data_IF_368484952169
#
_entry.id   IF_368484952169
#
_cell.length_a   1.000
_cell.length_b   1.000
_cell.length_c   1.000
_cell.angle_alpha   90.00
_cell.angle_beta   90.00
_cell.angle_gamma   90.00
#
_symmetry.space_group_name_H-M   'P 1'
#
loop_
_entity.id
_entity.type
_entity.pdbx_description
1 polymer ?
#
# COMPACT_ATOMS: atom_id res chain seq x y z
N UNK A 1 -34.51 -0.05 -10.20
CA UNK A 1 -33.22 0.55 -8.80
C UNK A 1 -31.80 0.12 -9.99
N UNK A 2 -31.98 1.63 -10.26
CA UNK A 2 -30.44 1.62 -11.10
C UNK A 2 -29.64 2.03 -10.08
N UNK A 3 -28.34 1.37 -10.28
CA UNK A 3 -27.00 0.99 -9.63
C UNK A 3 -26.40 2.61 -9.91
N UNK A 4 -26.03 3.60 -9.04
CA UNK A 4 -25.76 4.67 -9.65
C UNK A 4 -23.93 4.12 -9.84
N UNK A 5 -23.80 4.01 -11.07
CA UNK A 5 -22.48 3.39 -11.45
C UNK A 5 -21.28 4.66 -10.90
N UNK A 6 -20.34 4.23 -10.22
CA UNK A 6 -19.22 5.02 -9.49
C UNK A 6 -18.84 6.02 -10.63
N UNK A 7 -19.28 7.43 -10.44
CA UNK A 7 -18.62 8.64 -11.29
C UNK A 7 -17.74 9.18 -11.43
N UNK A 8 -16.83 8.63 -10.24
CA UNK A 8 -15.37 8.85 -9.60
C UNK A 8 -14.49 8.31 -10.50
N UNK A 9 -14.81 7.20 -11.39
CA UNK A 9 -14.11 6.46 -12.85
C UNK A 9 -13.84 7.44 -13.78
N UNK A 10 -14.63 8.21 -14.23
CA UNK A 10 -14.43 8.88 -15.18
C UNK A 10 -13.15 10.34 -14.95
N UNK A 11 -12.70 10.26 -13.78
CA UNK A 11 -11.27 11.26 -13.43
C UNK A 11 -10.28 10.42 -14.66
N UNK A 12 -9.51 10.76 -15.51
CA UNK A 12 -8.54 10.62 -16.04
C UNK A 12 -7.39 11.08 -15.55
N UNK A 13 -6.52 9.65 -15.40
CA UNK A 13 -5.29 9.60 -14.40
C UNK A 13 -4.67 10.92 -14.67
N UNK A 14 -4.06 11.73 -13.95
CA UNK A 14 -3.56 13.09 -14.66
C UNK A 14 -1.82 12.87 -14.67
N UNK A 15 -1.15 11.64 -13.85
CA UNK A 15 -0.23 11.26 -13.93
C UNK A 15 0.47 9.77 -13.22
N UNK A 16 1.01 9.35 -14.40
CA UNK A 16 1.40 8.14 -13.84
C UNK A 16 3.13 8.06 -14.28
N UNK A 17 3.86 7.38 -13.02
CA UNK A 17 5.59 7.10 -12.96
C UNK A 17 5.35 5.46 -12.47
N UNK A 18 6.07 4.84 -13.20
CA UNK A 18 6.33 3.83 -12.86
C UNK A 18 7.95 3.23 -12.26
N UNK A 19 7.98 2.17 -11.41
CA UNK A 19 9.68 1.32 -11.35
C UNK A 19 9.16 -0.47 -10.99
N UNK A 20 9.83 -0.79 -11.66
CA UNK A 20 10.26 -2.18 -11.62
C UNK A 20 10.96 -2.40 -10.88
N UNK A 21 10.88 -3.11 -9.68
CA UNK A 21 11.68 -3.45 -8.88
C UNK A 21 11.60 -5.58 -8.67
N UNK A 22 13.03 -6.24 -8.42
CA UNK A 22 13.12 -7.63 -7.97
C UNK A 22 12.91 -7.56 -6.36
N UNK A 23 12.20 -8.30 -6.09
CA UNK A 23 11.59 -8.60 -4.36
C UNK A 23 13.30 -8.91 -3.99
N UNK A 24 13.80 -7.51 -3.05
CA UNK A 24 14.74 -8.01 -2.59
C UNK A 24 14.75 -7.33 -0.99
N UNK A 25 15.53 -8.11 -0.27
CA UNK A 25 15.70 -7.19 1.09
C UNK A 25 15.31 -5.15 0.94
N UNK A 26 15.96 -4.56 -0.29
CA UNK A 26 16.08 -3.68 0.15
C UNK A 26 15.13 -2.33 -0.99
N UNK A 27 13.77 -3.83 -1.22
CA UNK A 27 12.87 -3.01 -2.38
C UNK A 27 11.85 -2.13 -1.62
N UNK A 28 11.85 -2.27 -0.21
CA UNK A 28 11.08 -1.20 0.09
C UNK A 28 11.95 0.03 0.37
N UNK A 29 12.68 -0.09 0.54
CA UNK A 29 13.93 1.15 0.77
C UNK A 29 13.90 2.38 -0.46
N UNK A 30 13.89 1.62 -2.03
CA UNK A 30 13.83 1.81 -3.27
C UNK A 30 12.73 2.61 -3.31
N UNK A 31 11.22 1.78 -3.44
CA UNK A 31 9.86 1.80 -3.42
C UNK A 31 9.99 3.93 -2.95
N UNK A 32 9.86 3.61 -1.33
CA UNK A 32 9.91 4.81 -0.63
C UNK A 32 10.57 5.46 -1.02
N UNK A 33 12.00 5.75 -1.82
CA UNK A 33 13.20 6.89 -1.99
C UNK A 33 11.91 7.08 -3.64
N UNK A 34 11.41 6.67 -4.64
CA UNK A 34 10.44 6.42 -5.43
C UNK A 34 9.12 7.32 -5.41
N UNK A 35 8.75 6.74 -4.42
CA UNK A 35 7.44 7.72 -4.46
C UNK A 35 7.39 8.84 -3.93
N UNK A 36 8.36 9.09 -2.83
CA UNK A 36 8.92 10.66 -2.36
C UNK A 36 9.53 11.44 -3.52
N UNK A 37 9.88 11.55 -4.32
CA UNK A 37 10.58 11.28 -5.46
C UNK A 37 9.31 11.76 -6.60
N UNK A 38 8.16 10.83 -7.21
CA UNK A 38 7.22 11.36 -7.53
C UNK A 38 6.23 12.09 -6.64
N UNK A 39 5.91 11.74 -5.88
CA UNK A 39 4.61 12.96 -5.02
C UNK A 39 5.24 14.36 -4.82
N UNK A 40 6.60 14.25 -4.79
CA UNK A 40 7.53 15.81 -5.03
C UNK A 40 6.93 16.39 -6.13
N UNK A 41 7.22 15.79 -7.13
CA UNK A 41 7.34 16.22 -8.85
C UNK A 41 5.41 16.36 -9.38
N UNK A 42 4.79 15.48 -8.75
CA UNK A 42 2.97 15.96 -8.77
C UNK A 42 2.99 16.91 -7.81
N UNK A 43 3.27 17.57 -7.08
CA UNK A 43 3.53 18.84 -5.82
C UNK A 43 1.67 18.18 -5.10
N UNK A 44 2.09 17.05 -4.69
CA UNK A 44 0.93 16.68 -3.63
C UNK A 44 1.64 16.32 -2.09
N UNK A 45 1.92 17.22 -1.38
CA UNK A 45 2.89 17.41 -0.28
C UNK A 45 1.49 16.08 1.20
N UNK A 46 0.50 16.85 0.85
CA UNK A 46 -0.86 16.35 1.43
C UNK A 46 -1.22 14.48 1.69
N UNK A 47 -0.52 13.83 0.28
CA UNK A 47 -0.56 12.37 0.94
C UNK A 47 0.73 11.52 0.87
N UNK A 48 1.66 12.60 1.01
CA UNK A 48 2.83 12.08 1.18
C UNK A 48 3.06 10.17 2.09
N UNK A 49 2.68 11.17 3.59
CA UNK A 49 2.69 9.77 4.51
C UNK A 49 1.72 8.82 4.44
N UNK A 50 0.69 8.71 4.40
CA UNK A 50 -0.03 8.18 3.65
C UNK A 50 0.37 7.27 2.70
N UNK A 51 1.18 7.56 1.19
CA UNK A 51 1.55 7.22 0.12
C UNK A 51 2.71 6.13 0.72
N UNK A 52 3.45 7.01 1.40
CA UNK A 52 5.03 5.87 2.28
C UNK A 52 4.36 4.61 2.38
N UNK A 53 2.99 5.15 3.54
CA UNK A 53 3.09 3.80 4.38
C UNK A 53 2.18 2.59 3.61
N UNK A 54 1.15 2.73 2.52
CA UNK A 54 0.60 2.03 1.37
C UNK A 54 1.61 1.42 0.93
N UNK A 55 2.24 2.29 0.00
CA UNK A 55 3.47 1.72 -0.89
C UNK A 55 4.09 0.86 -0.39
N UNK A 56 4.92 1.08 0.94
CA UNK A 56 5.61 -0.08 1.81
C UNK A 56 5.06 -1.41 1.91
N UNK A 57 3.66 -1.28 2.41
CA UNK A 57 3.10 -2.51 2.74
C UNK A 57 2.80 -3.33 1.57
N UNK A 58 2.53 -2.55 0.50
CA UNK A 58 2.23 -3.19 -1.18
C UNK A 58 3.51 -4.28 -1.60
N UNK A 59 5.02 -3.56 -1.22
CA UNK A 59 5.77 -4.03 -2.01
C UNK A 59 6.26 -4.84 -0.82
N UNK A 60 6.45 -5.10 0.55
CA UNK A 60 6.63 -5.97 1.81
C UNK A 60 5.64 -6.67 1.66
N UNK A 61 4.37 -6.78 0.84
CA UNK A 61 3.35 -7.99 0.66
C UNK A 61 3.70 -8.68 -0.57
N UNK A 62 4.21 -7.90 -1.45
CA UNK A 62 4.45 -8.43 -2.69
C UNK A 62 6.01 -9.33 -2.73
N UNK A 63 6.87 -8.72 -1.86
CA UNK A 63 7.97 -8.81 -1.46
C UNK A 63 8.32 -10.42 -0.49
N UNK A 64 6.96 -10.59 0.07
CA UNK A 64 6.89 -11.57 1.32
C UNK A 64 6.76 -13.41 0.50
N UNK A 65 7.74 -13.96 1.03
CA UNK A 65 7.62 -15.03 0.54
C UNK A 65 6.05 -15.78 0.42
N UNK A 66 5.31 -16.28 -0.94
CA UNK A 66 4.49 -16.91 -1.07
C UNK A 66 3.92 -17.84 -0.30
N UNK A 67 2.66 -17.56 0.99
CA UNK A 67 2.58 -18.37 1.68
C UNK A 67 2.69 -17.90 2.90
N UNK A 68 3.20 -17.02 3.14
CA UNK A 68 3.39 -15.91 4.72
C UNK A 68 2.27 -14.79 4.79
N UNK A 69 1.63 -14.63 5.70
CA UNK A 69 0.79 -13.45 5.75
C UNK A 69 2.00 -12.77 6.57
N UNK A 70 1.96 -11.44 6.03
CA UNK A 70 2.62 -10.09 6.52
C UNK A 70 2.36 -10.17 8.33
N UNK A 71 1.40 -10.28 8.08
CA UNK A 71 0.79 -10.06 9.44
C UNK A 71 0.31 -11.28 10.41
N UNK A 72 0.77 -11.57 11.35
CA UNK A 72 0.26 -12.65 12.37
C UNK A 72 -1.22 -12.60 12.09
N UNK A 73 -2.11 -13.57 11.60
CA UNK A 73 -3.32 -13.87 11.90
C UNK A 73 -3.86 -14.07 13.10
N UNK A 74 -4.20 -13.33 13.99
CA UNK A 74 -4.82 -13.93 15.27
C UNK A 74 -6.17 -14.42 14.67
N UNK A 75 -5.54 -15.78 15.80
CA UNK A 75 -6.78 -16.81 15.63
C UNK A 75 -8.14 -16.56 15.79
N UNK A 76 -9.26 -16.76 15.64
CA UNK A 76 -10.80 -16.50 16.08
C UNK A 76 -10.59 -16.92 17.82
N UNK A 77 -9.90 -17.77 18.21
CA UNK A 77 -9.54 -17.84 19.97
C UNK A 77 -8.68 -16.69 19.85
N UNK A 78 -7.84 -16.28 19.59
CA UNK A 78 -7.29 -15.47 20.35
C UNK A 78 -7.32 -13.78 20.54
N UNK A 79 -9.04 -13.99 19.33
CA UNK A 79 -9.79 -12.73 19.16
C UNK A 79 -10.70 -13.23 20.63
N UNK A 80 -10.96 -14.18 20.73
CA UNK A 80 -11.26 -14.16 21.80
C UNK A 80 -11.06 -14.21 23.39
N UNK A 81 -9.69 -14.17 23.91
CA UNK A 81 -9.15 -14.10 24.65
C UNK A 81 -8.59 -13.08 25.25
N UNK A 82 -8.64 -11.80 24.37
CA UNK A 82 -8.69 -10.63 25.05
C UNK A 82 -9.49 -10.36 26.32
N UNK A 83 -9.31 -10.77 27.73
CA UNK A 83 -9.81 -10.30 28.57
C UNK A 83 -9.17 -9.06 29.16
N UNK A 84 -10.10 -7.98 28.84
CA UNK A 84 -9.93 -6.70 28.80
C UNK A 84 -9.87 -6.56 31.04
N UNK A 85 -9.09 -6.80 31.80
CA UNK A 85 -9.11 -6.97 32.89
C UNK A 85 -8.35 -5.44 33.54
#
# INVERSE_FOLDING_TARGET
MIRKHATHLTNTVRFSDTIDIVAAPDATAIARIFMKRTLQWWQAPQVVDDMLTVGTELVTNASAPRGVPSYPRYSREELKGGSWA
#
